data_IF_587153794194
#
_entry.id   IF_587153794194
#
_cell.length_a   1.000
_cell.length_b   1.000
_cell.length_c   1.000
_cell.angle_alpha   90.00
_cell.angle_beta   90.00
_cell.angle_gamma   90.00
#
_symmetry.space_group_name_H-M   'P 1'
#
loop_
_entity.id
_entity.type
_entity.pdbx_description
1 polymer ?
#
# COMPACT_ATOMS: atom_id res chain seq x y z
N UNK A 1 -92.75 -12.74 -4.22
CA UNK A 1 -92.50 -11.46 -2.96
C UNK A 1 -91.41 -11.28 -3.20
N UNK A 2 -91.09 -9.89 -3.60
CA UNK A 2 -90.04 -9.57 -2.99
C UNK A 2 -89.30 -8.88 -1.86
N UNK A 3 -88.41 -9.38 -1.38
CA UNK A 3 -86.80 -8.22 -0.53
C UNK A 3 -85.97 -8.12 -1.14
N UNK A 4 -85.85 -6.92 -1.74
CA UNK A 4 -84.54 -6.55 -2.28
C UNK A 4 -83.60 -5.83 -0.77
N UNK A 5 -82.54 -6.40 -0.73
CA UNK A 5 -82.13 -5.65 0.60
C UNK A 5 -80.46 -4.87 -0.08
N UNK A 6 -80.22 -4.05 0.06
CA UNK A 6 -78.86 -3.15 -1.01
C UNK A 6 -77.71 -2.77 0.20
N UNK A 7 -77.05 -3.75 0.24
CA UNK A 7 -76.18 -3.49 1.80
C UNK A 7 -74.78 -2.98 0.78
N UNK A 8 -74.97 -1.24 0.72
CA UNK A 8 -74.00 0.13 1.06
C UNK A 8 -72.49 -0.58 1.60
N UNK A 9 -71.77 -0.68 0.81
CA UNK A 9 -70.56 -0.84 1.11
C UNK A 9 -69.70 0.75 1.28
N UNK A 10 -69.39 1.22 2.49
CA UNK A 10 -69.01 2.37 2.65
C UNK A 10 -67.32 2.23 2.76
N UNK A 11 -66.49 2.72 1.63
CA UNK A 11 -65.07 2.03 1.19
C UNK A 11 -64.69 3.65 2.09
N UNK A 12 -64.10 3.48 3.26
CA UNK A 12 -63.40 4.26 4.00
C UNK A 12 -62.14 4.58 3.28
N UNK A 13 -61.67 5.38 2.29
CA UNK A 13 -60.24 5.43 2.02
C UNK A 13 -59.84 6.32 2.71
N UNK A 14 -59.07 5.40 4.07
CA UNK A 14 -57.57 5.83 4.61
C UNK A 14 -56.63 6.47 3.80
N UNK A 15 -56.44 7.41 3.34
CA UNK A 15 -55.27 7.98 3.48
C UNK A 15 -54.47 8.33 3.96
N UNK A 16 -53.26 7.20 4.34
CA UNK A 16 -52.22 7.57 4.73
C UNK A 16 -51.29 8.51 3.92
N UNK A 17 -51.64 9.73 4.82
CA UNK A 17 -50.64 10.19 4.95
C UNK A 17 -48.90 10.26 5.20
N UNK A 18 -48.16 9.71 4.56
CA UNK A 18 -46.83 9.35 4.65
C UNK A 18 -46.55 11.19 4.77
N UNK A 19 -46.13 11.29 6.44
CA UNK A 19 -45.57 12.17 6.85
C UNK A 19 -43.91 11.83 6.34
N UNK A 20 -43.30 12.49 5.21
CA UNK A 20 -42.01 12.51 5.51
C UNK A 20 -41.51 13.08 6.18
N UNK A 21 -40.82 12.44 7.96
CA UNK A 21 -39.97 13.15 8.42
C UNK A 21 -39.32 13.50 7.53
N UNK A 22 -38.69 14.70 8.08
CA UNK A 22 -37.37 15.67 7.67
C UNK A 22 -36.86 14.85 7.71
N UNK A 23 -35.91 14.59 6.54
CA UNK A 23 -34.97 13.54 6.63
C UNK A 23 -33.78 13.72 7.37
N UNK A 24 -33.43 12.53 8.19
CA UNK A 24 -32.40 12.85 9.35
C UNK A 24 -30.72 13.15 8.40
N UNK A 25 -30.74 14.52 8.53
CA UNK A 25 -29.49 14.83 7.91
C UNK A 25 -28.28 14.19 8.91
N UNK A 26 -27.88 13.09 8.06
CA UNK A 26 -26.48 13.00 8.41
C UNK A 26 -25.92 11.28 8.49
N UNK A 27 -27.02 10.63 8.36
CA UNK A 27 -26.78 9.05 8.70
C UNK A 27 -26.18 8.84 7.57
N UNK A 28 -24.92 8.11 7.41
CA UNK A 28 -24.24 7.86 6.01
C UNK A 28 -23.54 5.78 6.24
N UNK A 29 -24.36 5.19 5.22
CA UNK A 29 -24.46 3.85 5.16
C UNK A 29 -23.29 2.45 4.39
N UNK A 30 -22.61 2.31 4.41
CA UNK A 30 -22.09 1.22 3.57
C UNK A 30 -22.67 -0.43 3.50
N UNK A 31 -22.57 -0.75 2.83
CA UNK A 31 -23.29 -2.04 2.38
C UNK A 31 -22.42 -3.25 3.67
N UNK A 32 -23.10 -4.39 3.28
CA UNK A 32 -22.04 -5.53 3.99
C UNK A 32 -21.34 -6.14 2.23
N UNK A 33 -20.54 -6.63 2.10
CA UNK A 33 -19.60 -6.69 1.01
C UNK A 33 -18.66 -5.38 0.11
N UNK A 34 -18.65 -4.98 0.20
CA UNK A 34 -18.26 -3.46 0.25
C UNK A 34 -16.51 -3.99 0.51
N UNK A 35 -15.40 -3.87 -0.28
CA UNK A 35 -14.21 -3.82 0.24
C UNK A 35 -13.48 -3.12 0.84
N UNK A 36 -12.81 -3.19 2.11
CA UNK A 36 -12.39 -1.99 2.65
C UNK A 36 -10.01 -2.13 2.06
N UNK A 37 -9.71 -1.66 1.83
CA UNK A 37 -8.29 -1.21 2.21
C UNK A 37 -7.59 -0.86 3.10
N UNK A 38 -6.57 -1.21 4.16
CA UNK A 38 -6.21 -0.98 5.19
C UNK A 38 -4.71 -1.20 5.25
N UNK A 39 -4.16 -0.52 6.17
CA UNK A 39 -2.42 -0.48 6.89
C UNK A 39 -2.54 -0.98 8.17
N UNK A 40 -1.72 -2.15 8.59
CA UNK A 40 -1.35 -2.37 10.30
C UNK A 40 -0.37 -1.20 10.30
N UNK A 41 -0.99 -0.88 11.66
CA UNK A 41 0.25 0.00 12.60
C UNK A 41 0.89 -0.49 13.52
N UNK A 42 0.38 -1.64 13.52
CA UNK A 42 1.07 -2.15 14.83
C UNK A 42 1.19 -3.64 14.44
N UNK A 43 2.72 -3.87 15.15
CA UNK A 43 3.48 -5.37 14.59
C UNK A 43 2.36 -6.58 15.34
N UNK A 44 2.52 -7.43 14.05
CA UNK A 44 1.26 -8.52 14.73
C UNK A 44 2.20 -9.95 14.45
N UNK A 45 1.45 -10.45 15.25
CA UNK A 45 2.80 -12.09 15.78
C UNK A 45 1.76 -13.12 15.99
N UNK A 46 1.49 -14.11 15.96
CA UNK A 46 0.82 -15.18 16.25
C UNK A 46 1.07 -15.93 17.48
N UNK A 47 2.48 -15.86 18.12
CA UNK A 47 2.82 -16.14 19.21
C UNK A 47 2.43 -15.27 20.55
N UNK A 48 2.33 -13.79 20.44
CA UNK A 48 2.15 -13.01 20.60
C UNK A 48 1.04 -13.49 22.42
N UNK A 49 1.74 -13.64 23.58
CA UNK A 49 0.85 -14.01 24.71
C UNK A 49 -0.34 -13.35 25.18
N UNK A 50 0.29 -11.95 24.93
CA UNK A 50 -0.19 -10.61 25.47
C UNK A 50 -1.91 -10.16 25.08
N UNK A 51 -1.58 -10.54 23.40
CA UNK A 51 -2.71 -10.70 22.67
C UNK A 51 -3.37 -8.86 22.71
N UNK A 52 -2.20 -7.92 22.24
CA UNK A 52 -2.44 -6.43 22.32
C UNK A 52 -3.35 -6.03 21.43
N UNK A 53 -3.65 -4.87 21.48
CA UNK A 53 -5.02 -4.01 21.09
C UNK A 53 -4.31 -3.73 19.07
N UNK A 54 -4.86 -4.15 18.13
CA UNK A 54 -4.43 -4.26 17.06
C UNK A 54 -5.00 -2.75 16.31
N UNK A 55 -3.92 -2.31 15.97
CA UNK A 55 -4.58 -0.94 14.69
C UNK A 55 -4.05 -0.95 13.41
N UNK A 56 -5.29 -0.91 12.38
CA UNK A 56 -4.61 -0.47 10.93
C UNK A 56 -5.42 0.76 10.59
N UNK A 57 -4.90 1.65 9.33
CA UNK A 57 -5.11 2.43 8.88
C UNK A 57 -5.57 2.25 7.78
N UNK A 58 -7.31 3.22 7.84
CA UNK A 58 -7.77 3.15 6.16
C UNK A 58 -7.19 3.82 5.44
N UNK A 59 -6.34 3.48 4.34
CA UNK A 59 -5.82 3.80 3.27
C UNK A 59 -6.54 3.99 1.29
N UNK A 60 -7.29 3.60 1.82
CA UNK A 60 -8.72 4.22 0.26
C UNK A 60 -9.65 4.61 0.44
N UNK A 61 -10.38 5.35 0.01
CA UNK A 61 -11.87 5.88 0.69
C UNK A 61 -12.81 4.88 0.28
N UNK A 62 -13.59 4.41 1.03
CA UNK A 62 -14.59 4.08 0.82
C UNK A 62 -16.17 4.52 0.45
N UNK A 63 -16.89 4.72 -0.79
CA UNK A 63 -17.99 5.60 -0.98
C UNK A 63 -19.13 4.50 -0.42
N UNK A 64 -20.29 4.78 -0.16
CA UNK A 64 -21.50 4.51 0.33
C UNK A 64 -22.54 4.87 -0.72
N UNK A 65 -23.86 4.31 -0.71
CA UNK A 65 -24.74 4.81 -1.62
C UNK A 65 -24.60 6.71 -2.15
N UNK A 66 -25.00 6.82 -3.12
CA UNK A 66 -24.53 8.13 -4.07
C UNK A 66 -23.38 8.80 -4.05
N UNK A 67 -21.90 7.62 -4.13
CA UNK A 67 -20.74 8.31 -3.89
C UNK A 67 -20.22 9.06 -2.95
N UNK A 68 -20.96 9.04 -1.57
CA UNK A 68 -20.13 10.00 -0.33
C UNK A 68 -19.42 8.54 -0.14
N UNK A 69 -18.24 9.73 0.88
CA UNK A 69 -17.02 8.90 1.39
C UNK A 69 -17.87 8.60 2.58
N UNK A 70 -17.84 7.46 3.14
CA UNK A 70 -18.04 7.22 4.28
C UNK A 70 -16.91 6.63 5.38
N UNK A 71 -16.19 5.54 4.94
CA UNK A 71 -14.46 6.06 5.61
C UNK A 71 -13.70 6.45 4.76
N UNK A 72 -13.21 7.06 5.03
CA UNK A 72 -12.22 8.58 4.47
C UNK A 72 -10.62 7.56 4.63
N UNK A 73 -10.05 7.84 3.95
CA UNK A 73 -8.47 7.55 4.33
C UNK A 73 -8.06 8.37 5.70
N UNK A 74 -7.29 7.53 6.38
CA UNK A 74 -6.82 8.19 7.73
C UNK A 74 -8.13 7.55 8.74
N UNK A 75 -9.08 6.92 8.64
CA UNK A 75 -9.60 6.28 9.33
C UNK A 75 -8.94 5.12 10.37
N UNK A 76 -9.30 5.35 11.64
CA UNK A 76 -8.16 4.90 12.73
C UNK A 76 -9.05 2.84 12.69
N UNK A 77 -9.04 2.10 12.49
CA UNK A 77 -9.82 0.33 12.84
C UNK A 77 -9.10 0.37 13.87
N UNK A 78 -9.51 -0.10 15.17
CA UNK A 78 -8.70 -0.53 16.13
C UNK A 78 -9.73 -2.32 16.57
N UNK A 79 -8.84 -3.17 16.87
CA UNK A 79 -9.51 -3.98 16.61
C UNK A 79 -8.30 -5.81 17.72
N UNK A 80 -8.39 -6.73 17.49
CA UNK A 80 -7.93 -7.71 18.70
C UNK A 80 -7.37 -9.03 17.89
N UNK A 81 -6.99 -9.66 18.52
CA UNK A 81 -6.53 -11.04 18.19
C UNK A 81 -7.76 -12.16 18.26
N UNK A 82 -8.62 -12.59 17.28
CA UNK A 82 -9.59 -13.34 17.53
C UNK A 82 -9.35 -15.09 17.88
N UNK A 83 -8.53 -15.14 17.03
CA UNK A 83 -7.84 -16.42 17.42
C UNK A 83 -6.27 -16.48 17.07
N UNK A 84 -5.43 -18.07 17.25
CA UNK A 84 -4.08 -18.15 16.57
C UNK A 84 -3.83 -19.76 16.89
N UNK A 85 -3.58 -20.47 16.47
CA UNK A 85 -3.06 -21.64 16.14
C UNK A 85 -2.38 -22.56 15.30
N UNK A 86 -2.30 -23.67 15.09
CA UNK A 86 -1.15 -24.19 13.97
C UNK A 86 -2.52 -25.76 13.32
N UNK A 87 -2.06 -25.47 12.49
CA UNK A 87 -3.00 -26.62 11.54
C UNK A 87 -1.60 -27.72 11.41
N UNK A 88 -1.95 -28.64 11.26
CA UNK A 88 -1.09 -30.13 10.71
C UNK A 88 -1.31 -30.84 9.17
N UNK A 89 -2.70 -30.36 8.72
CA UNK A 89 -2.83 -30.60 7.33
C UNK A 89 -1.77 -30.42 6.15
N UNK A 90 -1.59 -31.09 5.26
CA UNK A 90 -0.53 -30.98 4.28
C UNK A 90 0.90 -29.87 4.87
N UNK A 91 1.17 -30.16 6.18
CA UNK A 91 2.84 -29.57 6.80
C UNK A 91 1.70 -28.87 8.35
N UNK A 92 3.04 -28.19 8.70
CA UNK A 92 2.70 -27.12 9.95
C UNK A 92 2.64 -26.31 9.81
N UNK A 93 1.77 -25.60 9.59
CA UNK A 93 1.70 -23.91 9.48
C UNK A 93 0.78 -23.26 10.74
N UNK A 94 1.59 -22.12 10.66
CA UNK A 94 0.96 -21.24 11.75
C UNK A 94 -0.64 -20.73 11.40
N UNK A 95 -1.44 -20.31 12.12
CA UNK A 95 -2.87 -19.19 11.55
C UNK A 95 -2.58 -18.50 12.43
N UNK A 96 -3.49 -17.18 12.23
CA UNK A 96 -3.76 -16.22 12.65
C UNK A 96 -5.05 -15.29 12.58
N UNK A 97 -6.26 -15.13 13.44
CA UNK A 97 -7.26 -14.09 13.30
C UNK A 97 -6.92 -13.22 13.70
N UNK A 98 -7.47 -11.68 13.00
CA UNK A 98 -7.51 -10.44 13.36
C UNK A 98 -9.09 -10.63 13.11
N UNK A 99 -9.73 -9.72 14.20
CA UNK A 99 -10.91 -8.65 14.62
C UNK A 99 -10.89 -7.59 14.68
N UNK A 100 -11.36 -6.64 13.96
CA UNK A 100 -11.58 -4.92 13.87
C UNK A 100 -13.01 -4.99 14.35
N UNK A 101 -13.35 -4.03 15.48
CA UNK A 101 -14.73 -4.15 15.91
C UNK A 101 -15.09 -2.68 15.61
N UNK A 102 -13.94 -1.81 15.73
CA UNK A 102 -14.67 0.16 15.82
C UNK A 102 -13.35 0.50 14.85
N UNK A 103 -14.03 1.85 14.24
CA UNK A 103 -13.79 2.81 13.61
C UNK A 103 -13.77 3.94 13.95
N UNK A 104 -12.17 4.72 14.06
CA UNK A 104 -12.10 6.06 14.88
C UNK A 104 -12.24 6.82 13.46
N UNK A 105 -13.11 7.55 12.94
CA UNK A 105 -13.54 8.53 11.14
C UNK A 105 -13.24 9.88 11.99
N UNK A 106 -12.34 9.96 10.86
CA UNK A 106 -12.31 11.51 10.84
C UNK A 106 -13.09 12.30 10.49
N UNK A 107 -13.36 13.58 10.87
CA UNK A 107 -14.21 14.63 10.74
C UNK A 107 -13.48 16.14 9.89
N UNK A 108 -13.38 16.03 8.59
CA UNK A 108 -12.49 17.25 8.15
C UNK A 108 -12.76 18.55 7.88
N UNK A 109 -14.28 18.55 8.43
CA UNK A 109 -14.54 20.37 8.65
C UNK A 109 -14.36 20.45 9.84
N UNK A 110 -13.88 19.83 11.28
CA UNK A 110 -13.91 19.67 12.29
C UNK A 110 -12.45 19.50 12.52
N UNK A 111 -11.31 20.07 13.23
CA UNK A 111 -10.04 20.02 13.57
C UNK A 111 -9.95 18.81 15.06
N UNK A 112 -9.64 18.08 14.77
CA UNK A 112 -9.32 17.03 15.73
C UNK A 112 -10.63 16.08 16.20
N UNK A 113 -11.65 16.74 15.31
CA UNK A 113 -12.99 15.91 15.87
C UNK A 113 -13.21 14.17 14.88
N UNK A 114 -13.52 12.89 15.24
CA UNK A 114 -13.57 12.10 14.97
C UNK A 114 -14.98 11.20 15.47
N UNK A 115 -15.57 10.99 14.78
CA UNK A 115 -16.54 9.87 14.86
C UNK A 115 -16.57 8.19 15.32
N UNK A 116 -17.23 7.82 16.17
CA UNK A 116 -17.07 6.02 16.50
C UNK A 116 -17.98 5.18 15.97
N UNK A 117 -17.72 4.23 15.31
CA UNK A 117 -18.33 3.69 14.37
C UNK A 117 -17.84 1.75 14.75
N UNK A 118 -19.35 1.05 14.68
CA UNK A 118 -19.25 -0.56 14.80
C UNK A 118 -18.68 -0.89 13.07
N UNK A 119 -17.68 -1.61 13.52
CA UNK A 119 -17.24 -1.97 12.30
C UNK A 119 -17.26 -4.11 12.71
N UNK A 120 -17.60 -4.87 11.23
CA UNK A 120 -17.31 -5.85 11.41
C UNK A 120 -17.14 -6.44 9.87
N UNK A 121 -15.48 -7.45 10.18
CA UNK A 121 -15.22 -7.06 8.65
C UNK A 121 -14.41 -8.34 8.54
N UNK A 122 -14.01 -9.29 7.46
CA UNK A 122 -13.13 -10.43 6.92
C UNK A 122 -12.31 -9.78 5.59
N UNK A 123 -10.99 -10.50 6.87
CA UNK A 123 -9.94 -9.78 5.30
C UNK A 123 -10.17 -11.25 4.22
N UNK A 124 -9.61 -10.94 3.33
CA UNK A 124 -10.07 -11.49 1.95
C UNK A 124 -8.56 -11.80 0.99
N UNK A 125 -7.35 -11.00 1.42
CA UNK A 125 -6.01 -10.79 0.80
C UNK A 125 -5.50 -9.87 1.86
N UNK A 126 -3.89 -10.08 1.28
CA UNK A 126 -2.86 -9.38 1.73
C UNK A 126 -1.35 -9.03 0.73
N UNK A 127 -1.14 -7.78 0.94
CA UNK A 127 -0.10 -7.93 -0.39
C UNK A 127 1.13 -7.90 1.21
N UNK A 128 1.45 -9.53 1.02
CA UNK A 128 2.56 -10.12 1.93
C UNK A 128 3.15 -11.35 0.91
N UNK A 129 4.87 -11.48 1.11
CA UNK A 129 5.24 -12.33 -0.21
C UNK A 129 5.09 -13.63 0.82
N UNK A 130 4.62 -14.13 1.83
CA UNK A 130 4.95 -15.11 2.83
C UNK A 130 3.66 -15.62 3.31
N UNK A 131 2.41 -14.51 3.80
CA UNK A 131 1.57 -14.95 4.46
C UNK A 131 0.23 -15.08 3.46
N UNK A 132 -0.63 -15.94 3.52
CA UNK A 132 -1.92 -15.71 2.63
C UNK A 132 -3.11 -15.61 3.55
N UNK A 133 -4.07 -15.30 2.53
CA UNK A 133 -5.33 -15.55 3.35
C UNK A 133 -6.43 -16.60 3.27
N UNK A 134 -6.91 -17.38 3.60
CA UNK A 134 -7.43 -18.44 3.79
C UNK A 134 -9.10 -18.35 3.82
N UNK A 135 -10.04 -19.18 2.98
CA UNK A 135 -11.42 -18.80 2.67
C UNK A 135 -12.21 -18.10 4.13
N UNK A 136 -11.68 -18.55 5.69
CA UNK A 136 -12.30 -17.91 6.79
C UNK A 136 -11.51 -16.79 6.68
N UNK A 137 -10.99 -15.98 6.28
CA UNK A 137 -10.50 -14.73 6.68
C UNK A 137 -9.12 -14.74 7.82
N UNK A 138 -8.68 -15.71 7.86
CA UNK A 138 -7.45 -15.94 8.67
C UNK A 138 -6.33 -15.97 7.74
N UNK A 139 -5.06 -15.52 8.23
CA UNK A 139 -3.91 -14.95 7.50
C UNK A 139 -2.67 -16.30 7.90
N UNK A 140 -2.82 -17.13 7.34
CA UNK A 140 -1.97 -18.07 7.30
C UNK A 140 -0.16 -17.95 6.87
N UNK A 141 0.78 -18.54 7.87
CA UNK A 141 1.96 -18.89 7.31
C UNK A 141 2.69 -19.50 6.52
N UNK A 142 3.07 -19.63 5.43
CA UNK A 142 3.77 -20.24 4.32
C UNK A 142 3.92 -22.34 4.74
N UNK A 143 3.45 -23.06 4.19
CA UNK A 143 4.26 -24.29 4.45
C UNK A 143 5.47 -24.37 3.46
N UNK A 144 6.19 -24.58 4.42
CA UNK A 144 7.94 -24.55 3.41
C UNK A 144 8.52 -25.75 3.80
N UNK A 145 8.75 -26.49 2.35
CA UNK A 145 9.21 -27.20 2.12
C UNK A 145 11.11 -27.77 2.51
N UNK A 146 11.16 -28.42 3.87
CA UNK A 146 12.76 -27.86 4.03
C UNK A 146 13.51 -28.66 2.88
N UNK A 147 14.44 -27.51 2.30
CA UNK A 147 15.64 -27.74 1.26
C UNK A 147 16.41 -28.28 1.87
N UNK A 148 17.17 -28.42 3.22
CA UNK A 148 17.98 -29.19 3.67
C UNK A 148 17.79 -30.35 4.67
N UNK A 149 18.18 -31.41 3.87
CA UNK A 149 17.16 -32.66 4.56
C UNK A 149 18.53 -33.17 4.73
N UNK A 150 19.97 -33.33 4.59
CA UNK A 150 21.19 -34.08 4.41
C UNK A 150 22.23 -33.31 4.60
N UNK A 151 23.76 -33.97 4.99
CA UNK A 151 25.12 -33.00 5.56
C UNK A 151 25.28 -33.03 3.76
N UNK A 152 25.04 -33.49 3.48
CA UNK A 152 25.22 -33.90 1.73
C UNK A 152 25.10 -32.13 0.89
N UNK A 153 23.45 -32.04 1.53
CA UNK A 153 23.30 -30.44 0.86
C UNK A 153 23.82 -28.89 1.25
N UNK A 154 24.30 -29.20 2.60
CA UNK A 154 25.03 -28.69 3.23
C UNK A 154 26.83 -28.44 2.23
N UNK A 155 26.87 -29.51 1.46
CA UNK A 155 28.11 -29.00 1.03
C UNK A 155 27.82 -28.48 -0.57
N UNK A 156 26.74 -28.88 -1.07
CA UNK A 156 25.95 -27.96 -2.44
C UNK A 156 26.18 -26.44 -2.18
N UNK A 157 25.78 -26.19 -0.70
CA UNK A 157 25.51 -24.26 -0.26
C UNK A 157 26.96 -24.33 -0.02
N UNK A 158 28.44 -24.78 0.14
CA UNK A 158 29.21 -24.19 0.27
C UNK A 158 29.94 -24.80 -0.87
N UNK A 159 29.45 -25.31 -1.86
CA UNK A 159 30.13 -24.87 -3.26
C UNK A 159 29.38 -23.68 -3.63
N UNK A 160 28.03 -23.30 -3.06
CA UNK A 160 27.34 -22.40 -3.87
C UNK A 160 27.88 -21.00 -3.21
N UNK A 161 28.45 -20.51 -2.32
CA UNK A 161 29.22 -19.92 -2.32
C UNK A 161 30.32 -19.29 -2.74
N UNK A 162 30.74 -20.11 -3.93
CA UNK A 162 32.08 -19.38 -4.53
C UNK A 162 31.51 -18.89 -5.86
N UNK A 163 30.45 -19.01 -5.97
CA UNK A 163 29.83 -18.37 -8.00
C UNK A 163 28.84 -17.04 -7.26
N UNK A 164 29.12 -15.67 -7.10
CA UNK A 164 27.80 -15.06 -7.10
C UNK A 164 26.72 -15.24 -7.40
N UNK A 165 26.21 -15.91 -8.21
CA UNK A 165 24.85 -16.50 -8.49
C UNK A 165 24.01 -17.05 -7.71
N UNK A 166 25.01 -18.09 -7.35
CA UNK A 166 24.47 -19.71 -5.90
C UNK A 166 24.17 -18.56 -5.27
N UNK A 167 25.21 -17.39 -4.58
CA UNK A 167 25.43 -16.83 -3.36
C UNK A 167 24.10 -16.18 -2.71
N UNK A 168 23.61 -15.46 -3.96
CA UNK A 168 22.22 -14.54 -3.97
C UNK A 168 21.61 -15.84 -3.47
N UNK A 169 21.23 -16.58 -4.83
CA UNK A 169 20.02 -17.65 -4.30
C UNK A 169 19.84 -18.62 -3.45
N UNK A 170 21.50 -18.29 -2.54
CA UNK A 170 21.42 -19.23 -1.55
C UNK A 170 21.33 -18.15 -0.12
N UNK A 171 21.23 -17.05 -0.56
CA UNK A 171 21.30 -16.18 0.71
C UNK A 171 19.58 -15.60 0.56
N UNK A 172 18.81 -15.97 -0.46
CA UNK A 172 17.24 -15.65 -0.40
C UNK A 172 17.26 -17.06 0.20
N UNK A 173 17.15 -18.16 -0.05
CA UNK A 173 16.49 -19.09 0.07
C UNK A 173 17.15 -19.75 1.61
N UNK A 174 17.76 -18.94 2.41
CA UNK A 174 18.87 -19.34 3.85
C UNK A 174 18.00 -18.35 4.51
N UNK A 175 17.50 -17.16 3.70
CA UNK A 175 16.64 -16.15 4.50
C UNK A 175 15.12 -16.37 4.60
N UNK A 176 14.44 -17.54 3.38
CA UNK A 176 13.40 -18.26 3.67
C UNK A 176 13.50 -19.35 4.62
N UNK A 177 14.35 -19.98 4.98
CA UNK A 177 14.95 -20.90 5.91
C UNK A 177 14.73 -20.17 7.12
N UNK A 178 15.58 -19.45 7.30
CA UNK A 178 15.83 -18.58 8.68
C UNK A 178 14.60 -18.01 8.64
N UNK A 179 13.98 -17.74 8.18
CA UNK A 179 12.39 -17.23 8.80
C UNK A 179 11.13 -18.15 9.07
N UNK A 180 11.66 -19.35 8.35
CA UNK A 180 11.10 -20.69 8.55
C UNK A 180 11.14 -21.42 10.15
N UNK A 181 12.42 -21.08 10.71
CA UNK A 181 12.70 -21.55 11.90
C UNK A 181 11.45 -20.55 12.76
N UNK A 182 11.44 -19.96 12.38
CA UNK A 182 9.86 -18.81 13.15
C UNK A 182 8.62 -19.23 12.22
N UNK A 183 8.05 -20.53 12.00
CA UNK A 183 6.79 -20.99 11.63
C UNK A 183 5.20 -19.97 11.97
N UNK A 184 5.91 -19.16 12.64
CA UNK A 184 4.86 -18.41 13.14
C UNK A 184 4.54 -17.20 12.10
N UNK A 185 3.39 -17.07 12.13
CA UNK A 185 2.76 -15.37 11.41
C UNK A 185 3.24 -14.53 11.95
N UNK A 186 3.98 -13.40 11.37
CA UNK A 186 4.54 -11.87 11.59
C UNK A 186 4.38 -11.36 10.51
N UNK A 187 3.64 -10.20 11.08
CA UNK A 187 3.23 -8.77 10.05
C UNK A 187 4.00 -7.40 10.72
N UNK A 188 4.56 -6.92 10.22
CA UNK A 188 5.36 -5.98 10.36
C UNK A 188 3.95 -4.77 10.26
N UNK A 189 4.65 -3.59 10.99
CA UNK A 189 3.46 -2.45 10.51
C UNK A 189 3.79 -2.05 9.36
N UNK A 190 3.36 -1.42 8.89
CA UNK A 190 2.86 -1.25 6.83
C UNK A 190 2.34 -2.54 6.03
N UNK A 191 2.37 -3.45 6.82
CA UNK A 191 1.46 -4.81 6.18
C UNK A 191 0.37 -4.34 5.62
N UNK A 192 -0.51 -4.11 4.22
CA UNK A 192 -1.81 -4.09 3.50
C UNK A 192 -2.60 -5.27 3.72
N UNK A 193 -3.69 -4.90 3.86
CA UNK A 193 -4.91 -5.71 4.29
C UNK A 193 -6.27 -6.06 3.24
N UNK A 194 -6.58 -6.19 2.43
CA UNK A 194 -7.88 -6.24 1.89
C UNK A 194 -8.91 -6.89 2.54
N UNK A 195 -10.14 -6.04 2.65
CA UNK A 195 -11.01 -6.79 3.85
C UNK A 195 -12.34 -6.36 3.04
N UNK A 196 -13.27 -7.40 3.89
CA UNK A 196 -15.00 -7.32 3.19
C UNK A 196 -15.61 -6.65 4.54
N UNK A 197 -16.39 -5.95 4.33
CA UNK A 197 -17.41 -5.80 5.74
C UNK A 197 -18.12 -6.62 5.62
N UNK A 198 -18.57 -7.49 6.74
CA UNK A 198 -19.38 -8.30 7.17
C UNK A 198 -20.88 -7.88 7.37
N UNK A 199 -20.94 -6.72 8.08
CA UNK A 199 -21.95 -5.92 8.12
C UNK A 199 -22.13 -4.29 7.58
N UNK A 200 -23.66 -4.00 7.83
CA UNK A 200 -23.32 -2.14 7.66
C UNK A 200 -22.55 -1.52 8.54
N UNK A 201 -21.88 -0.69 7.69
CA UNK A 201 -21.60 0.42 8.52
C UNK A 201 -22.49 2.13 8.86
N UNK A 202 -22.76 2.25 10.04
CA UNK A 202 -23.16 3.63 9.55
C UNK A 202 -22.67 4.53 10.94
N UNK A 203 -22.68 5.57 10.39
CA UNK A 203 -21.90 6.52 10.77
C UNK A 203 -22.93 7.50 11.09
N UNK A 204 -23.20 8.12 12.75
CA UNK A 204 -24.01 9.19 13.26
C UNK A 204 -23.84 10.45 12.32
N UNK A 205 -22.67 11.11 11.79
CA UNK A 205 -22.38 12.19 11.09
C UNK A 205 -21.71 11.88 9.94
N UNK A 206 -21.81 13.07 8.88
CA UNK A 206 -20.85 12.64 7.73
C UNK A 206 -19.48 13.03 8.00
N UNK A 207 -18.62 12.66 7.04
CA UNK A 207 -17.00 12.83 6.99
C UNK A 207 -16.85 14.20 6.47
N UNK A 208 -17.91 14.47 5.71
CA UNK A 208 -17.43 15.67 4.82
C UNK A 208 -16.04 15.65 4.29
N UNK A 209 -15.54 14.44 4.15
CA UNK A 209 -14.14 13.88 3.24
C UNK A 209 -14.54 14.23 2.00
N UNK A 210 -13.51 15.00 1.34
CA UNK A 210 -13.53 15.14 -0.51
C UNK A 210 -12.03 14.67 -0.76
N UNK A 211 -11.56 14.11 -2.12
CA UNK A 211 -10.54 13.80 -2.61
C UNK A 211 -9.89 15.28 -2.41
N UNK A 212 -8.32 15.29 -2.58
CA UNK A 212 -8.26 16.71 -3.01
C UNK A 212 -8.49 17.33 -4.02
N UNK A 213 -8.60 18.31 -4.58
CA UNK A 213 -9.41 19.07 -5.41
C UNK A 213 -8.37 19.50 -6.74
N UNK A 214 -8.93 19.27 -7.90
CA UNK A 214 -7.36 19.47 -8.98
C UNK A 214 -6.36 20.62 -8.55
N UNK A 215 -5.30 20.55 -9.22
CA UNK A 215 -4.53 21.22 -8.95
C UNK A 215 -4.34 22.58 -9.80
N UNK A 216 -4.52 23.79 -9.14
CA UNK A 216 -5.03 24.74 -9.95
C UNK A 216 -4.04 26.64 -9.42
N UNK A 217 -3.01 25.88 -8.16
CA UNK A 217 -2.32 27.17 -7.77
C UNK A 217 -1.32 26.82 -8.42
N UNK A 218 -0.84 27.69 -9.52
CA UNK A 218 0.35 28.40 -9.46
C UNK A 218 1.17 27.10 -10.51
N UNK A 219 0.57 26.35 -10.53
CA UNK A 219 1.38 25.22 -11.71
C UNK A 219 -0.07 24.76 -12.58
N UNK A 220 -0.13 25.04 -13.65
CA UNK A 220 -0.51 24.29 -15.10
C UNK A 220 -0.05 22.62 -15.28
N UNK A 221 -0.37 21.96 -14.81
CA UNK A 221 -0.54 20.25 -14.93
C UNK A 221 0.06 19.72 -16.02
N UNK A 222 -0.83 20.13 -17.17
CA UNK A 222 -0.37 19.84 -18.69
C UNK A 222 0.94 20.32 -18.81
N UNK A 223 1.16 21.60 -17.93
CA UNK A 223 2.83 22.33 -19.19
C UNK A 223 3.87 21.28 -17.74
N UNK A 224 3.41 21.10 -16.78
CA UNK A 224 4.49 20.23 -15.92
C UNK A 224 4.92 18.35 -16.99
N UNK A 225 3.34 17.92 -16.93
CA UNK A 225 3.31 16.76 -18.00
C UNK A 225 3.96 16.67 -18.99
N UNK A 226 4.42 17.76 -20.37
CA UNK A 226 4.89 18.79 -21.45
C UNK A 226 6.34 18.55 -20.89
N UNK A 227 6.82 18.86 -19.64
CA UNK A 227 8.31 19.49 -19.90
C UNK A 227 9.57 19.10 -19.21
N UNK A 228 8.65 17.82 -18.22
CA UNK A 228 9.31 16.80 -17.39
C UNK A 228 9.64 15.60 -18.24
N UNK A 229 10.73 14.78 -18.15
CA UNK A 229 11.00 13.60 -18.59
C UNK A 229 10.23 12.51 -18.63
N UNK A 230 10.18 11.88 -19.35
CA UNK A 230 9.47 10.65 -19.30
C UNK A 230 9.80 9.24 -18.26
N UNK A 231 11.35 9.04 -18.47
CA UNK A 231 11.95 7.84 -17.73
C UNK A 231 13.33 8.20 -16.95
N UNK A 232 13.75 7.70 -16.03
CA UNK A 232 14.78 7.63 -15.65
C UNK A 232 15.83 6.68 -16.73
N UNK A 233 17.43 6.87 -16.60
CA UNK A 233 18.14 6.42 -17.37
C UNK A 233 18.94 5.64 -16.30
N UNK A 234 19.63 4.37 -16.92
CA UNK A 234 20.62 3.29 -15.70
C UNK A 234 21.71 4.37 -15.59
N UNK A 235 22.61 4.81 -14.70
CA UNK A 235 23.57 5.25 -14.76
C UNK A 235 24.61 4.97 -15.47
N UNK A 236 25.57 5.81 -16.33
CA UNK A 236 26.72 5.22 -17.06
C UNK A 236 26.54 4.56 -18.24
N UNK A 237 24.86 4.36 -18.54
CA UNK A 237 24.10 3.96 -20.09
C UNK A 237 22.96 4.49 -20.02
N UNK A 238 23.40 4.27 -21.63
CA UNK A 238 22.07 5.35 -22.65
C UNK A 238 20.88 4.20 -22.06
N UNK A 239 20.19 3.60 -21.26
CA UNK A 239 19.36 2.29 -21.24
C UNK A 239 18.03 3.15 -20.56
N UNK A 240 16.75 3.09 -21.04
CA UNK A 240 15.57 4.00 -20.40
C UNK A 240 15.44 2.54 -19.22
N UNK A 241 15.12 3.42 -18.45
CA UNK A 241 14.21 2.43 -16.72
C UNK A 241 13.12 2.98 -16.55
N UNK A 242 13.09 3.38 -15.26
CA UNK A 242 11.73 3.44 -14.41
C UNK A 242 11.01 4.57 -15.19
N UNK A 243 10.00 4.73 -15.34
CA UNK A 243 8.68 5.58 -15.87
C UNK A 243 8.19 6.97 -14.67
N UNK A 244 8.71 8.10 -14.81
CA UNK A 244 8.50 9.08 -13.98
C UNK A 244 6.75 9.24 -13.99
N UNK A 245 6.01 8.65 -12.98
CA UNK A 245 4.88 8.59 -13.05
C UNK A 245 4.11 9.66 -11.92
N UNK A 246 5.07 10.61 -11.12
CA UNK A 246 4.38 11.64 -9.91
C UNK A 246 5.29 12.70 -9.94
N UNK A 247 4.36 13.39 -9.88
CA UNK A 247 5.27 14.88 -10.00
C UNK A 247 4.96 15.46 -8.42
N UNK A 248 5.24 16.29 -7.53
CA UNK A 248 5.14 16.76 -6.20
C UNK A 248 5.75 18.39 -6.15
N UNK A 249 4.68 18.96 -5.68
CA UNK A 249 4.93 20.08 -5.43
C UNK A 249 5.24 20.92 -4.32
N UNK A 250 5.77 21.15 -3.28
CA UNK A 250 6.33 21.51 -2.33
C UNK A 250 7.42 21.24 -1.99
N UNK A 251 8.52 22.09 -0.79
CA UNK A 251 9.61 22.09 -0.09
C UNK A 251 9.73 20.80 0.92
N UNK A 252 11.26 20.09 0.90
CA UNK A 252 11.91 19.25 0.90
C UNK A 252 11.29 18.51 2.14
N UNK A 253 11.06 19.36 2.83
CA UNK A 253 10.73 19.31 4.08
C UNK A 253 9.17 18.44 4.53
N UNK A 254 8.19 19.12 3.50
CA UNK A 254 6.82 18.80 3.43
C UNK A 254 6.59 17.29 2.60
N UNK A 255 7.58 17.47 1.78
CA UNK A 255 7.76 15.64 1.24
C UNK A 255 8.23 14.94 2.02
N UNK A 256 9.55 14.86 2.81
CA UNK A 256 10.03 14.07 3.76
C UNK A 256 8.98 13.21 4.95
N UNK A 257 7.91 14.58 5.31
CA UNK A 257 7.19 14.34 6.31
C UNK A 257 5.68 13.67 5.69
N UNK A 258 5.70 13.61 4.53
CA UNK A 258 4.49 13.10 4.19
C UNK A 258 4.77 11.50 3.86
N UNK A 259 5.90 11.44 2.85
CA UNK A 259 6.42 10.10 2.95
C UNK A 259 6.53 9.19 4.31
N UNK A 260 7.03 9.77 5.31
CA UNK A 260 6.94 9.24 6.70
C UNK A 260 6.24 9.13 6.64
N UNK A 261 4.97 9.63 6.97
CA UNK A 261 3.75 9.60 7.53
C UNK A 261 2.59 8.32 6.57
N UNK A 262 3.11 8.58 5.49
CA UNK A 262 2.52 7.35 4.46
C UNK A 262 3.14 5.99 4.98
N UNK A 263 4.17 6.00 5.73
CA UNK A 263 4.80 4.83 5.87
C UNK A 263 6.13 4.45 5.20
N UNK A 264 6.63 5.26 4.56
CA UNK A 264 8.20 4.76 3.56
C UNK A 264 9.27 5.67 4.34
N UNK A 265 10.32 4.20 4.60
CA UNK A 265 11.78 4.26 5.31
C UNK A 265 12.48 5.32 3.78
N UNK A 266 13.15 5.73 4.80
CA UNK A 266 14.80 6.56 3.58
C UNK A 266 15.16 5.36 3.42
N UNK A 267 15.82 4.84 2.53
CA UNK A 267 16.51 4.08 1.77
C UNK A 267 18.12 4.26 2.15
N UNK A 268 19.14 3.83 2.17
CA UNK A 268 20.26 4.20 1.86
C UNK A 268 21.09 4.33 0.25
N UNK A 269 21.76 4.92 0.01
CA UNK A 269 22.14 5.28 -1.46
C UNK A 269 23.31 4.07 -1.86
N UNK A 270 23.00 3.09 -2.52
CA UNK A 270 23.87 1.99 -3.26
C UNK A 270 25.60 2.06 -3.56
N UNK A 271 26.31 1.47 -2.84
CA UNK A 271 27.45 1.40 -2.94
C UNK A 271 28.05 0.35 -3.24
N UNK A 272 28.89 -0.57 -4.60
CA UNK A 272 29.13 -1.24 -4.77
C UNK A 272 29.86 -2.47 -3.79
N UNK A 273 30.04 -2.00 -2.61
CA UNK A 273 30.82 -2.53 -1.71
C UNK A 273 29.66 -3.17 -0.74
N UNK A 274 28.61 -2.45 -0.66
CA UNK A 274 27.45 -2.85 0.50
C UNK A 274 27.11 -4.05 0.15
N UNK A 275 26.24 -4.32 -1.04
CA UNK A 275 25.47 -5.34 -1.38
C UNK A 275 25.88 -6.69 -0.75
N UNK A 276 26.85 -6.83 -0.81
CA UNK A 276 27.03 -8.46 -0.32
C UNK A 276 26.94 -8.55 0.93
N UNK A 277 27.73 -7.67 1.62
CA UNK A 277 27.43 -7.20 3.22
C UNK A 277 25.96 -7.21 3.56
N UNK A 278 25.46 -6.34 3.13
CA UNK A 278 23.74 -6.33 3.29
C UNK A 278 22.74 -7.42 3.44
N UNK A 279 23.61 -8.26 2.25
CA UNK A 279 22.59 -9.58 1.87
C UNK A 279 23.08 -10.24 3.04
N UNK A 280 24.14 -10.74 3.36
CA UNK A 280 24.91 -11.41 4.31
C UNK A 280 24.47 -10.84 5.95
N UNK A 281 24.09 -9.63 6.19
CA UNK A 281 23.89 -9.47 7.34
C UNK A 281 22.51 -9.92 7.59
N UNK A 282 21.73 -9.49 6.69
CA UNK A 282 19.56 -9.94 6.54
C UNK A 282 19.65 -11.33 6.79
N UNK A 283 21.00 -11.72 5.59
CA UNK A 283 20.60 -13.24 5.78
C UNK A 283 20.67 -14.06 7.49
N UNK A 284 21.82 -13.18 8.02
CA UNK A 284 21.97 -13.58 9.84
C UNK A 284 20.97 -12.91 10.79
N UNK A 285 19.77 -12.55 10.13
CA UNK A 285 18.58 -11.63 11.05
C UNK A 285 19.28 -10.43 11.53
N UNK A 286 20.03 -9.91 11.29
CA UNK A 286 20.71 -8.76 12.23
C UNK A 286 20.43 -7.48 11.22
N UNK A 287 19.06 -7.54 12.18
CA UNK A 287 18.39 -5.72 11.39
C UNK A 287 17.72 -5.74 10.20
N UNK A 288 16.66 -4.75 9.75
CA UNK A 288 16.46 -4.41 8.50
C UNK A 288 16.67 -3.11 8.61
N UNK A 289 18.11 -2.92 7.82
CA UNK A 289 18.83 -2.15 7.49
C UNK A 289 18.57 -1.48 6.18
N UNK A 290 18.30 0.07 5.50
CA UNK A 290 17.55 0.93 4.17
C UNK A 290 18.39 -0.29 3.39
N UNK A 291 17.58 -0.45 2.80
CA UNK A 291 17.76 -1.45 1.52
C UNK A 291 18.73 -1.05 -0.16
N UNK A 292 19.66 -1.13 -0.55
CA UNK A 292 20.07 -0.78 -2.22
C UNK A 292 18.90 -0.92 -2.84
N UNK A 293 19.04 0.13 -3.84
CA UNK A 293 18.16 0.35 -4.97
C UNK A 293 19.63 0.50 -6.22
N UNK A 294 19.29 -0.11 -7.73
CA UNK A 294 20.08 0.02 -8.51
C UNK A 294 20.21 1.81 -9.15
N UNK A 295 21.33 2.07 -9.62
CA UNK A 295 21.60 3.24 -9.67
C UNK A 295 20.97 3.80 -10.81
N UNK A 296 19.94 4.89 -10.93
CA UNK A 296 19.24 5.17 -12.08
C UNK A 296 19.58 7.03 -12.01
N UNK A 297 19.40 7.76 -12.71
CA UNK A 297 19.99 9.06 -12.97
C UNK A 297 18.68 9.70 -13.99
N UNK A 298 18.22 10.86 -13.75
CA UNK A 298 17.64 11.35 -14.27
C UNK A 298 17.96 12.89 -14.67
N UNK A 299 17.97 13.70 -15.92
CA UNK A 299 18.92 14.50 -16.41
C UNK A 299 20.00 14.34 -15.87
N UNK A 300 20.85 13.18 -15.87
CA UNK A 300 22.30 13.06 -15.70
C UNK A 300 22.50 13.08 -14.25
N UNK A 301 21.43 13.04 -13.40
CA UNK A 301 21.69 13.14 -11.60
C UNK A 301 20.92 12.15 -10.83
N UNK A 302 22.08 11.59 -10.09
CA UNK A 302 21.19 10.46 -9.28
C UNK A 302 19.91 11.36 -8.37
N UNK A 303 19.20 10.31 -7.79
CA UNK A 303 18.06 10.94 -6.92
C UNK A 303 18.52 11.73 -5.81
N UNK A 304 17.88 12.25 -5.01
CA UNK A 304 18.04 13.60 -3.86
C UNK A 304 17.39 13.11 -2.96
N UNK A 305 16.62 11.64 -3.47
CA UNK A 305 15.96 11.26 -1.90
C UNK A 305 15.63 9.37 -2.91
N UNK A 306 15.65 8.59 -1.95
CA UNK A 306 15.42 7.13 -2.54
C UNK A 306 14.23 6.61 -1.17
N UNK A 307 13.21 6.48 -1.31
CA UNK A 307 11.89 5.52 -0.13
C UNK A 307 11.57 3.88 -0.67
N UNK A 308 11.66 3.29 0.37
CA UNK A 308 11.63 2.40 0.48
C UNK A 308 10.23 1.97 1.48
N UNK A 309 9.20 1.04 1.08
CA UNK A 309 8.62 0.37 2.24
C UNK A 309 8.52 -1.28 2.40
N UNK A 310 9.13 -1.87 2.93
CA UNK A 310 9.54 -3.37 2.72
C UNK A 310 8.34 -3.86 3.01
N UNK A 311 7.72 -5.00 2.57
CA UNK A 311 6.39 -5.67 2.66
C UNK A 311 6.91 -6.75 3.76
N UNK A 312 7.57 -7.63 3.20
CA UNK A 312 8.28 -8.54 4.00
C UNK A 312 9.37 -9.63 3.87
N UNK A 313 9.94 -9.52 2.74
CA UNK A 313 11.24 -9.51 2.16
C UNK A 313 11.87 -9.07 1.52
N UNK A 314 12.95 -8.92 1.25
CA UNK A 314 14.21 -8.13 0.58
C UNK A 314 14.00 -8.19 -0.54
N UNK A 315 13.18 -9.05 -1.38
CA UNK A 315 12.83 -9.16 -2.62
C UNK A 315 11.56 -8.59 -3.25
N UNK A 316 10.43 -8.22 -2.25
CA UNK A 316 9.78 -7.97 -2.93
C UNK A 316 9.62 -6.51 -1.50
N UNK A 317 9.38 -5.30 -2.57
CA UNK A 317 9.44 -3.99 -1.93
C UNK A 317 8.70 -2.84 -2.75
N UNK A 318 8.04 -2.00 -2.07
CA UNK A 318 7.68 -0.80 -2.90
C UNK A 318 8.70 -0.20 -2.65
N UNK A 319 8.91 0.72 -3.67
CA UNK A 319 10.46 1.43 -3.51
C UNK A 319 10.09 3.09 -4.54
N UNK A 320 10.87 4.11 -4.53
CA UNK A 320 10.56 4.89 -5.44
C UNK A 320 12.12 6.15 -5.18
N UNK A 321 12.13 6.32 -6.70
CA UNK A 321 13.61 7.36 -6.17
C UNK A 321 12.59 8.58 -6.59
N UNK A 322 13.23 10.26 -5.95
CA UNK A 322 12.89 11.06 -5.88
C UNK A 322 13.96 12.09 -6.71
N UNK A 323 13.49 13.07 -7.19
CA UNK A 323 14.66 14.25 -7.98
C UNK A 323 14.19 15.14 -7.93
N UNK A 324 14.55 16.57 -7.53
CA UNK A 324 14.31 17.71 -7.81
C UNK A 324 14.44 18.22 -9.54
N UNK A 325 13.30 19.23 -9.36
CA UNK A 325 13.35 19.29 -10.73
C UNK A 325 12.95 20.96 -11.06
N UNK A 326 13.70 21.83 -12.07
CA UNK A 326 15.05 21.70 -12.31
C UNK A 326 15.80 21.12 -11.44
N UNK A 327 17.40 20.39 -11.88
CA UNK A 327 18.52 20.28 -11.77
C UNK A 327 19.21 21.09 -10.51
N UNK A 328 19.02 22.25 -11.07
CA UNK A 328 19.93 24.03 -10.36
C UNK A 328 19.57 24.52 -9.30
N UNK A 329 18.00 23.61 -8.83
CA UNK A 329 17.71 24.54 -7.67
C UNK A 329 18.46 24.28 -6.38
N UNK A 330 18.86 24.61 -5.90
CA UNK A 330 19.61 24.53 -4.33
C UNK A 330 19.53 24.57 -2.80
N UNK A 331 18.20 25.37 -2.82
CA UNK A 331 16.98 25.78 -1.72
C UNK A 331 15.98 24.97 -1.42
N UNK A 332 16.71 24.21 -0.13
CA UNK A 332 15.81 22.88 0.60
C UNK A 332 14.57 23.49 1.25
N UNK A 333 14.37 24.77 1.63
CA UNK A 333 13.01 25.26 2.26
C UNK A 333 12.37 26.14 1.52
N UNK A 334 12.58 26.32 -0.18
CA UNK A 334 11.93 26.54 -1.17
C UNK A 334 10.93 25.52 -1.73
N UNK A 335 9.68 26.02 -2.56
CA UNK A 335 8.70 25.43 -2.91
C UNK A 335 9.56 24.68 -4.45
N UNK A 336 9.53 23.54 -4.45
CA UNK A 336 10.02 23.14 -5.41
C UNK A 336 8.94 22.07 -6.12
N UNK A 337 9.46 21.36 -7.47
CA UNK A 337 8.82 20.49 -8.21
C UNK A 337 10.24 19.12 -7.98
N UNK A 338 9.16 17.99 -7.49
CA UNK A 338 9.85 16.97 -6.76
C UNK A 338 8.96 15.86 -8.38
N UNK A 339 9.94 15.31 -8.57
CA UNK A 339 9.51 13.82 -9.70
C UNK A 339 9.79 12.63 -9.26
N UNK A 340 9.25 12.17 -9.57
CA UNK A 340 9.12 10.12 -8.68
C UNK A 340 8.95 9.11 -9.83
N UNK A 341 9.81 8.22 -9.96
CA UNK A 341 9.65 7.25 -10.23
C UNK A 341 9.36 6.29 -9.48
N UNK A 342 8.41 5.28 -9.38
CA UNK A 342 8.17 4.31 -8.13
C UNK A 342 7.53 3.39 -8.80
N UNK A 343 8.55 2.08 -8.54
CA UNK A 343 7.95 0.57 -8.59
C UNK A 343 8.14 -0.01 -7.79
N UNK A 344 6.68 -1.29 -7.72
CA UNK A 344 7.12 -2.67 -7.11
C UNK A 344 7.94 -3.88 -7.57
N UNK A 345 8.95 -4.41 -6.64
CA UNK A 345 10.06 -5.44 -6.77
C UNK A 345 8.90 -6.81 -6.39
N UNK A 346 9.19 -7.26 -7.56
CA UNK A 346 8.40 -8.78 -7.36
C UNK A 346 9.37 -9.90 -7.38
N UNK A 347 10.55 -9.58 -7.34
CA UNK A 347 11.76 -10.70 -7.69
C UNK A 347 12.84 -10.86 -7.91
N UNK A 348 13.60 -11.64 -8.44
CA UNK A 348 15.06 -11.15 -8.73
C UNK A 348 15.29 -11.97 -9.64
N UNK A 349 16.60 -11.23 -10.89
CA UNK A 349 16.32 -11.96 -12.44
C UNK A 349 17.63 -11.43 -12.48
N UNK A 350 18.30 -12.42 -13.54
CA UNK A 350 19.74 -11.87 -14.31
C UNK A 350 19.30 -11.43 -15.51
N UNK A 351 19.50 -10.32 -15.22
CA UNK A 351 19.68 -9.05 -16.65
C UNK A 351 21.02 -9.02 -17.15
N UNK A 352 21.52 -9.45 -18.90
CA UNK A 352 22.36 -9.52 -19.42
C UNK A 352 22.58 -7.60 -19.77
N UNK A 353 21.44 -6.70 -19.72
CA UNK A 353 21.45 -5.54 -20.12
C UNK A 353 22.24 -4.60 -19.06
N UNK A 354 22.41 -5.28 -17.65
CA UNK A 354 23.01 -4.66 -16.35
C UNK A 354 23.77 -5.24 -16.03
N UNK A 355 24.34 -6.47 -16.65
CA UNK A 355 25.21 -6.80 -16.52
C UNK A 355 25.42 -7.58 -14.44
N UNK A 356 24.67 -8.01 -14.61
CA UNK A 356 23.86 -8.47 -13.22
C UNK A 356 22.71 -9.08 -12.80
N UNK A 357 22.67 -9.40 -11.70
CA UNK A 357 21.39 -9.28 -10.96
C UNK A 357 20.45 -8.16 -10.52
N UNK A 358 19.49 -8.55 -11.19
CA UNK A 358 18.20 -7.40 -11.07
C UNK A 358 16.67 -7.57 -10.47
N UNK A 359 16.15 -6.49 -9.90
CA UNK A 359 15.14 -6.95 -9.30
C UNK A 359 14.06 -7.23 -10.43
N UNK A 360 13.02 -7.76 -10.44
CA UNK A 360 11.53 -8.09 -11.36
C UNK A 360 10.85 -6.88 -10.62
N UNK A 361 10.29 -6.42 -12.07
CA UNK A 361 9.09 -5.19 -11.23
C UNK A 361 7.89 -5.81 -11.90
N UNK A 362 6.97 -5.26 -11.12
CA UNK A 362 5.57 -5.22 -12.11
C UNK A 362 5.76 -4.30 -12.88
N UNK A 363 4.74 -5.28 -14.33
CA UNK A 363 4.99 -4.56 -15.38
C UNK A 363 3.78 -3.47 -15.57
N UNK A 364 3.09 -3.77 -14.71
CA UNK A 364 1.81 -2.29 -14.58
C UNK A 364 2.18 -1.28 -13.70
N UNK A 365 3.28 -0.08 -13.74
CA UNK A 365 3.82 0.22 -13.14
C UNK A 365 2.88 1.40 -12.57
N UNK A 366 1.80 1.80 -13.11
CA UNK A 366 0.82 2.72 -12.50
C UNK A 366 0.10 2.27 -11.19
N UNK A 367 0.16 1.26 -11.25
CA UNK A 367 -0.13 0.86 -9.54
C UNK A 367 0.42 1.02 -8.80
N UNK A 368 1.70 1.31 -9.01
CA UNK A 368 2.62 1.59 -7.91
C UNK A 368 2.91 3.24 -7.68
N UNK A 369 2.58 3.53 -9.18
CA UNK A 369 2.19 5.10 -8.84
C UNK A 369 1.03 5.33 -8.01
N UNK A 370 -0.22 4.76 -8.43
CA UNK A 370 -1.30 4.83 -7.54
C UNK A 370 -1.31 4.36 -6.08
N UNK A 371 -1.07 3.55 -5.66
CA UNK A 371 -0.38 3.32 -4.51
C UNK A 371 0.12 4.04 -3.72
N UNK A 372 1.41 4.52 -4.33
CA UNK A 372 1.86 5.74 -3.28
C UNK A 372 1.51 7.39 -3.76
N UNK A 373 0.54 7.46 -4.64
CA UNK A 373 -0.58 8.61 -4.56
C UNK A 373 -1.04 8.52 -3.29
N UNK A 374 -2.08 7.15 -3.41
CA UNK A 374 -3.10 6.96 -2.18
C UNK A 374 -2.88 7.11 -1.17
N UNK A 375 -1.27 6.73 -0.68
CA UNK A 375 -0.58 6.42 0.70
C UNK A 375 -0.56 8.22 1.00
N UNK A 376 -0.04 8.86 -0.20
CA UNK A 376 0.28 10.76 0.52
C UNK A 376 -0.70 11.57 0.76
N UNK A 377 -2.14 10.79 -0.17
CA UNK A 377 -3.28 11.56 0.10
C UNK A 377 -3.94 11.21 1.18
N UNK A 378 -3.95 9.78 1.73
CA UNK A 378 -4.34 9.20 3.07
C UNK A 378 -3.60 9.77 4.41
N UNK A 379 -2.44 10.31 4.00
CA UNK A 379 -1.80 11.42 5.24
C UNK A 379 -2.61 13.16 5.64
N UNK A 380 -3.43 12.97 4.63
CA UNK A 380 -3.99 14.37 4.64
C UNK A 380 -2.77 15.82 4.52
N UNK A 381 -1.81 15.69 3.96
CA UNK A 381 -0.91 16.33 3.69
C UNK A 381 -0.71 16.67 2.13
N UNK A 382 -1.79 16.06 1.75
CA UNK A 382 -1.98 16.90 0.08
C UNK A 382 -3.05 17.71 0.05
N UNK A 383 -2.50 19.01 -0.64
CA UNK A 383 -3.71 19.85 -0.90
C UNK A 383 -4.27 19.28 -2.35
N UNK A 384 -3.80 19.74 -3.34
CA UNK A 384 -4.38 19.56 -4.43
C UNK A 384 -3.94 18.06 -5.48
N UNK A 385 -4.74 17.16 -6.36
CA UNK A 385 -4.39 16.71 -6.72
C UNK A 385 -5.02 16.48 -8.64
N UNK A 386 -4.21 16.11 -9.27
CA UNK A 386 -4.23 16.10 -11.16
C UNK A 386 -4.02 14.73 -11.50
N UNK A 387 -4.44 13.94 -12.08
CA UNK A 387 -4.15 13.31 -13.12
C UNK A 387 -4.11 13.93 -14.71
N UNK A 388 -2.68 13.64 -15.57
CA UNK A 388 -2.82 14.28 -16.39
C UNK A 388 -1.79 13.39 -17.53
N UNK A 389 -2.72 13.83 -18.82
CA UNK A 389 -2.35 12.11 -20.02
C UNK A 389 -1.24 13.02 -20.30
N UNK A 390 -0.15 12.08 -20.39
CA UNK A 390 1.00 12.15 -21.62
C UNK A 390 1.39 11.94 -22.26
N UNK A 391 2.18 12.11 -23.44
CA UNK A 391 2.64 11.20 -24.77
C UNK A 391 2.66 9.96 -24.37
N UNK A 392 1.88 9.16 -24.92
CA UNK A 392 2.36 7.76 -25.04
C UNK A 392 3.44 7.19 -24.86
N UNK A 393 3.67 6.53 -24.02
CA UNK A 393 5.08 5.86 -23.63
C UNK A 393 4.96 4.71 -24.03
N UNK A 394 5.52 4.54 -25.72
CA UNK A 394 6.14 3.25 -26.10
C UNK A 394 7.13 2.60 -26.54
N UNK A 395 6.99 1.59 -25.84
CA UNK A 395 8.22 0.53 -25.81
C UNK A 395 8.67 0.07 -24.76
N UNK A 396 9.19 -0.64 -24.50
CA UNK A 396 9.59 -1.58 -23.12
C UNK A 396 8.85 -2.70 -22.56
N UNK A 397 8.80 -3.49 -21.47
CA UNK A 397 8.15 -4.39 -20.55
C UNK A 397 7.17 -3.70 -19.73
N UNK A 398 7.33 -2.42 -19.54
CA UNK A 398 6.32 -1.70 -18.53
C UNK A 398 5.03 -1.56 -19.39
N UNK A 399 4.00 -1.66 -18.77
CA UNK A 399 2.70 -1.30 -19.29
C UNK A 399 2.16 -0.44 -18.47
N UNK A 400 1.30 0.89 -18.73
CA UNK A 400 1.45 2.37 -18.27
C UNK A 400 0.05 2.91 -18.96
N UNK A 401 -0.71 3.55 -17.98
CA UNK A 401 -1.95 4.66 -19.04
C UNK A 401 -1.60 5.66 -19.41
N UNK A 402 -0.40 5.86 -19.34
CA UNK A 402 0.08 7.72 -19.52
C UNK A 402 -0.23 8.57 -18.76
N UNK A 403 -0.48 8.10 -18.03
CA UNK A 403 -0.93 9.85 -16.88
C UNK A 403 0.32 10.01 -15.88
N UNK A 404 1.00 11.13 -15.98
CA UNK A 404 1.39 11.81 -14.82
C UNK A 404 0.03 12.14 -13.63
N UNK A 405 0.72 11.98 -12.55
CA UNK A 405 -0.27 12.37 -11.04
C UNK A 405 0.42 13.42 -10.54
N UNK A 406 0.08 14.57 -10.60
CA UNK A 406 0.49 15.87 -10.39
C UNK A 406 -0.19 16.28 -8.72
N UNK A 407 0.78 16.50 -7.80
CA UNK A 407 0.45 16.45 -6.44
C UNK A 407 0.91 17.77 -5.95
N UNK A 408 0.16 18.88 -5.10
CA UNK A 408 0.40 19.83 -4.30
C UNK A 408 0.38 19.47 -3.02
N UNK A 409 1.38 19.84 -2.01
CA UNK A 409 2.15 19.77 -0.77
C UNK A 409 0.99 20.67 0.17
N UNK A 410 0.71 20.71 1.13
CA UNK A 410 0.08 21.72 2.35
C UNK A 410 1.51 21.75 3.16
#
# INVERSE_FOLDING_TARGET
>A
MSFNCRVQCCLALCAALLVAAPGALGAQQLGAADTLHVRLLDRVHSHHRARPAVRALVIAPLEGAGGRVVLPPGTILSGRYAGSGMERFGGKRHWLALRFDSASVPIYDAASDTVRAAISMRIVAMDDARETVDSAGRIVGPVIPSVIHSKGDWAVVALGILHPVTAIVLATTLEGEMKERHRSVFLEPGTELSAVLTQPVVLSRGTEWKPPPPVTRGANPDSIARSVPLRAMLHGRNVPSDIVGIAVIGTAGQLREACAAAGFTRAAPMTLGSDLKTIVKSAKGEGYGAQPVSELVLGGRAPDMVYEKVVDSFVKRHHFRVWRWPANATDDDATALWLIAATHDTGITFSRQRDGFTHTIDPHVDRERDKVVSDLVATNRVAEMSYVPRVAVAGGAMITDGKLAVLVLR
#
